data_IF_981586746087
#
_entry.id   IF_981586746087
#
_cell.length_a   1.000
_cell.length_b   1.000
_cell.length_c   1.000
_cell.angle_alpha   90.00
_cell.angle_beta   90.00
_cell.angle_gamma   90.00
#
_symmetry.space_group_name_H-M   'P 1'
#
loop_
_entity.id
_entity.type
_entity.pdbx_description
1 polymer ?
#
# COMPACT_ATOMS: atom_id res chain seq x y z
N UNK A 1 -11.88 12.39 23.07
CA UNK A 1 -12.83 11.37 21.93
C UNK A 1 -11.69 11.31 20.76
N UNK A 2 -10.86 11.29 20.86
CA UNK A 2 -9.65 11.45 19.78
C UNK A 2 -8.85 10.58 18.91
N UNK A 3 -8.74 9.34 19.62
CA UNK A 3 -8.10 8.11 19.07
C UNK A 3 -8.77 6.91 18.81
N UNK A 4 -9.97 6.71 18.95
CA UNK A 4 -10.93 5.62 17.86
C UNK A 4 -10.90 5.84 16.18
N UNK A 5 -10.93 6.63 15.86
CA UNK A 5 -10.97 7.13 14.40
C UNK A 5 -9.99 6.87 13.99
N UNK A 6 -8.64 6.89 14.44
CA UNK A 6 -7.70 6.07 13.58
C UNK A 6 -7.04 4.65 13.34
N UNK A 7 -8.02 3.69 14.71
CA UNK A 7 -8.11 2.52 14.34
C UNK A 7 -8.69 1.99 13.31
N UNK A 8 -9.93 2.72 13.12
CA UNK A 8 -10.68 2.36 11.70
C UNK A 8 -10.18 2.17 10.64
N UNK A 9 -8.97 3.13 10.23
CA UNK A 9 -8.46 3.58 9.25
C UNK A 9 -7.08 2.39 8.93
N UNK A 10 -6.52 1.73 10.17
CA UNK A 10 -5.78 0.57 10.04
C UNK A 10 -5.99 -0.36 9.91
N UNK A 11 -7.60 -1.17 10.23
CA UNK A 11 -8.48 -2.26 9.35
C UNK A 11 -8.91 -1.77 8.06
N UNK A 12 -9.41 -0.74 7.77
CA UNK A 12 -9.37 -0.16 6.36
C UNK A 12 -8.24 -0.80 5.13
N UNK A 13 -7.11 0.06 6.02
CA UNK A 13 -6.12 -0.53 5.16
C UNK A 13 -5.51 -1.53 4.87
N UNK A 14 -5.73 -2.10 5.68
CA UNK A 14 -5.39 -4.03 6.23
C UNK A 14 -6.51 -4.39 4.74
N UNK A 15 -7.61 -4.37 4.93
CA UNK A 15 -8.52 -4.87 4.74
C UNK A 15 -8.34 -4.48 2.80
N UNK A 16 -8.45 -3.14 2.67
CA UNK A 16 -8.02 -2.96 1.44
C UNK A 16 -6.49 -3.31 0.62
N UNK A 17 -5.44 -3.45 1.57
CA UNK A 17 -4.63 -4.71 1.21
C UNK A 17 -4.56 -5.86 0.52
N UNK A 18 -5.27 -6.36 1.41
CA UNK A 18 -5.66 -8.14 1.27
C UNK A 18 -6.78 -7.87 -0.12
N UNK A 19 -7.57 -7.00 -0.32
CA UNK A 19 -8.12 -7.02 -2.06
C UNK A 19 -7.30 -6.31 -3.24
N UNK A 20 -6.16 -5.69 -3.03
CA UNK A 20 -5.15 -5.49 -3.86
C UNK A 20 -4.44 -6.57 -3.88
N UNK A 21 -3.75 -7.21 -2.89
CA UNK A 21 -3.36 -8.10 -3.36
C UNK A 21 -3.21 -9.49 -3.56
N UNK A 22 -4.61 -9.59 -3.80
CA UNK A 22 -5.26 -10.58 -4.57
C UNK A 22 -5.71 -9.96 -5.97
N UNK A 23 -5.18 -9.14 -6.40
CA UNK A 23 -6.55 -8.64 -7.43
C UNK A 23 -4.77 -8.84 -8.24
N UNK A 24 -5.22 -9.11 -9.80
CA UNK A 24 -4.47 -9.46 -10.84
C UNK A 24 -3.75 -8.71 -11.72
N UNK A 25 -4.58 -7.66 -11.82
CA UNK A 25 -4.16 -5.98 -12.52
C UNK A 25 -3.04 -5.38 -11.61
N UNK A 26 -2.66 -5.64 -10.01
CA UNK A 26 -1.58 -5.08 -9.57
C UNK A 26 -0.39 -5.98 -9.70
N UNK A 27 0.45 -5.32 -10.58
CA UNK A 27 1.94 -5.27 -10.79
C UNK A 27 2.70 -6.53 -9.28
N UNK A 28 3.60 -7.56 -9.80
CA UNK A 28 3.74 -8.71 -8.69
C UNK A 28 5.15 -7.57 -7.90
N UNK A 29 5.49 -6.83 -8.64
CA UNK A 29 6.62 -5.90 -8.19
C UNK A 29 6.01 -5.04 -6.60
N UNK A 30 4.53 -4.47 -6.57
CA UNK A 30 4.13 -4.18 -5.44
C UNK A 30 3.91 -4.99 -4.39
N UNK A 31 3.58 -5.98 -5.03
CA UNK A 31 2.64 -7.34 -3.75
C UNK A 31 4.44 -7.64 -2.91
N UNK A 32 5.46 -7.53 -3.72
CA UNK A 32 6.98 -7.36 -2.37
C UNK A 32 6.61 -6.53 -1.25
N UNK A 33 6.00 -5.34 -1.45
CA UNK A 33 6.40 -4.44 -0.18
C UNK A 33 5.15 -5.35 1.26
N UNK A 34 4.11 -6.08 0.81
CA UNK A 34 3.63 -6.67 2.13
C UNK A 34 4.43 -7.90 2.51
N UNK A 35 4.80 -8.58 1.60
CA UNK A 35 5.57 -9.55 1.74
C UNK A 35 7.08 -9.21 2.69
N UNK A 36 7.84 -8.41 2.06
CA UNK A 36 8.66 -8.44 2.99
C UNK A 36 8.30 -7.70 4.67
N UNK A 37 7.26 -6.72 4.76
CA UNK A 37 6.70 -6.54 6.15
C UNK A 37 6.20 -7.83 6.98
N UNK A 38 5.54 -8.62 6.32
CA UNK A 38 5.43 -10.15 6.54
C UNK A 38 6.55 -10.82 6.78
N UNK A 39 7.68 -11.25 5.98
CA UNK A 39 8.87 -11.66 6.24
C UNK A 39 9.85 -10.96 7.76
N UNK A 40 9.45 -9.71 7.64
CA UNK A 40 10.25 -8.87 8.82
C UNK A 40 9.55 -9.43 10.18
N UNK A 41 8.06 -9.64 10.23
CA UNK A 41 7.44 -10.22 11.25
C UNK A 41 7.36 -11.17 11.91
N UNK A 42 7.62 -12.44 11.05
CA UNK A 42 7.81 -13.75 10.36
C UNK A 42 9.18 -14.16 11.16
N UNK A 43 10.03 -13.54 10.70
CA UNK A 43 11.75 -13.88 10.81
C UNK A 43 11.94 -13.10 12.10
N UNK A 44 12.17 -13.57 13.42
CA UNK A 44 12.60 -13.57 14.60
C UNK A 44 14.11 -12.75 14.22
N UNK A 45 14.99 -12.07 13.31
CA UNK A 45 16.33 -11.77 12.90
C UNK A 45 16.50 -10.72 13.80
N UNK A 46 15.73 -10.60 14.75
CA UNK A 46 15.86 -9.37 16.04
C UNK A 46 17.53 -9.00 15.97
N UNK A 47 17.70 -7.58 15.45
CA UNK A 47 19.04 -7.11 15.35
C UNK A 47 19.53 -6.23 17.21
N UNK A 48 18.25 -6.18 17.69
CA UNK A 48 18.32 -5.72 19.36
C UNK A 48 18.09 -6.93 20.41
N UNK A 49 18.47 -7.80 20.49
CA UNK A 49 18.13 -8.66 21.73
C UNK A 49 17.88 -8.09 23.15
N UNK A 50 18.34 -6.85 23.04
CA UNK A 50 17.86 -6.00 24.56
C UNK A 50 16.70 -5.31 24.93
N UNK A 51 15.41 -5.20 23.72
CA UNK A 51 14.59 -3.91 23.29
C UNK A 51 13.26 -5.08 24.20
N UNK A 52 13.80 -6.75 23.86
CA UNK A 52 12.42 -7.53 23.78
C UNK A 52 11.74 -7.73 25.32
N UNK A 53 12.41 -6.84 26.64
CA UNK A 53 12.03 -7.19 28.07
C UNK A 53 10.53 -6.77 28.20
N UNK A 54 10.28 -5.84 27.39
CA UNK A 54 8.75 -5.51 27.69
C UNK A 54 7.78 -5.70 26.33
N UNK A 55 8.01 -6.55 25.69
CA UNK A 55 6.64 -6.90 24.25
C UNK A 55 6.73 -5.04 23.27
N UNK A 56 7.45 -4.75 23.62
CA UNK A 56 7.38 -3.07 22.68
C UNK A 56 8.06 -3.81 21.47
N UNK A 57 9.20 -5.22 21.36
CA UNK A 57 9.76 -5.63 20.20
C UNK A 57 8.37 -5.31 19.10
N UNK A 58 7.30 -6.32 19.76
CA UNK A 58 6.64 -6.86 18.27
C UNK A 58 5.35 -5.47 18.20
N UNK A 59 5.25 -4.44 18.51
CA UNK A 59 4.82 -3.38 18.63
C UNK A 59 5.48 -2.61 17.21
N UNK A 60 6.85 -2.76 17.27
CA UNK A 60 7.71 -2.14 16.22
C UNK A 60 7.59 -2.89 15.01
N UNK A 61 7.31 -4.22 14.71
CA UNK A 61 7.41 -5.06 13.68
C UNK A 61 5.82 -4.89 13.27
N UNK A 62 4.92 -5.18 13.77
CA UNK A 62 3.34 -4.66 13.61
C UNK A 62 3.20 -2.95 13.07
N UNK A 63 4.31 -2.71 13.22
CA UNK A 63 4.35 -0.98 12.70
C UNK A 63 5.04 -1.08 11.28
N UNK A 64 6.05 -1.61 11.67
CA UNK A 64 6.85 -1.87 9.83
C UNK A 64 5.56 -2.45 8.80
N UNK A 65 4.98 -3.36 9.42
CA UNK A 65 3.96 -4.73 8.47
C UNK A 65 3.07 -3.46 8.07
N UNK A 66 2.23 -2.65 9.46
CA UNK A 66 1.34 -1.52 8.94
C UNK A 66 1.84 -0.20 7.66
N UNK A 67 3.45 -0.17 7.92
CA UNK A 67 3.56 1.06 6.96
C UNK A 67 3.76 0.16 5.49
N UNK A 68 4.19 -1.21 5.72
CA UNK A 68 4.13 -1.36 4.11
C UNK A 68 2.84 -1.70 3.83
N UNK A 69 1.48 -1.98 4.10
CA UNK A 69 0.33 -2.25 4.12
C UNK A 69 -0.02 -0.79 3.56
N UNK A 70 0.28 0.03 3.80
CA UNK A 70 -0.45 1.57 3.84
C UNK A 70 0.33 2.28 2.07
N UNK A 71 1.49 1.65 2.16
CA UNK A 71 2.46 2.10 1.25
C UNK A 71 1.92 1.28 -0.59
N UNK A 72 1.55 0.14 -0.06
CA UNK A 72 0.98 -0.74 -0.92
C UNK A 72 -0.01 -0.26 -1.44
N UNK A 73 -1.23 -0.46 -0.31
CA UNK A 73 -2.47 0.47 -0.84
C UNK A 73 -2.27 1.87 -1.85
N UNK A 74 -1.39 2.91 -1.47
CA UNK A 74 -1.15 3.79 -2.39
C UNK A 74 -1.11 3.80 -3.53
N UNK A 75 0.32 2.72 -3.61
CA UNK A 75 0.94 2.41 -4.86
C UNK A 75 -0.30 1.62 -6.19
N UNK A 76 -1.13 0.61 -4.85
CA UNK A 76 -2.03 -0.07 -6.14
C UNK A 76 -3.17 1.14 -6.52
N UNK A 77 -3.64 1.66 -5.40
CA UNK A 77 -4.43 2.69 -5.95
C UNK A 77 -4.35 3.88 -7.15
N UNK A 78 -2.88 4.33 -7.09
CA UNK A 78 -2.04 4.99 -7.66
C UNK A 78 -1.83 4.27 -9.30
N UNK A 79 -1.55 3.09 -9.43
CA UNK A 79 -1.26 2.49 -10.82
C UNK A 79 -3.05 2.02 -11.23
N UNK A 80 -4.05 1.71 -10.57
CA UNK A 80 -5.35 1.54 -10.94
C UNK A 80 -5.71 2.69 -11.70
N UNK A 81 -5.94 3.76 -11.02
CA UNK A 81 -5.95 5.12 -11.61
C UNK A 81 -5.39 5.54 -12.47
N UNK A 82 -4.10 4.94 -12.78
CA UNK A 82 -3.21 5.52 -13.95
C UNK A 82 -3.74 4.81 -15.20
N UNK A 83 -4.08 3.83 -15.02
CA UNK A 83 -4.61 2.86 -15.94
C UNK A 83 -5.65 3.07 -16.66
N UNK A 84 -6.58 3.61 -15.96
CA UNK A 84 -7.61 4.28 -15.87
C UNK A 84 -7.97 5.47 -17.31
N UNK A 85 -7.36 6.31 -16.64
CA UNK A 85 -6.41 7.06 -18.14
C UNK A 85 -5.73 7.40 -19.23
N UNK A 86 -5.52 5.69 -19.65
CA UNK A 86 -4.86 5.39 -20.66
C UNK A 86 -5.57 4.74 -21.23
N UNK A 87 -7.26 4.34 -20.69
CA UNK A 87 -8.11 3.22 -21.48
C UNK A 87 -9.07 4.28 -21.47
N UNK A 88 -8.63 4.74 -22.81
CA UNK A 88 -9.96 6.21 -22.96
C UNK A 88 -9.45 6.54 -24.58
N UNK A 89 -10.51 6.26 -25.28
CA UNK A 89 -10.71 6.70 -26.88
C UNK A 89 -10.79 7.70 -27.14
N UNK A 90 -9.68 8.68 -26.85
CA UNK A 90 -10.11 10.43 -27.02
C UNK A 90 -9.69 10.49 -28.84
N UNK A 91 -10.46 10.51 -29.63
CA UNK A 91 -10.16 11.24 -30.78
C UNK A 91 -9.76 12.76 -30.93
N UNK A 92 -8.17 13.01 -30.62
CA UNK A 92 -7.96 14.09 -31.27
C UNK A 92 -8.46 14.47 -32.13
N UNK A 93 -9.46 15.79 -31.80
CA UNK A 93 -10.23 16.84 -32.99
C UNK A 93 -9.15 17.49 -33.20
N UNK A 94 -8.32 17.72 -33.48
CA UNK A 94 -7.51 18.53 -33.88
C UNK A 94 -8.00 19.94 -34.76
N UNK A 95 -8.34 21.23 -33.87
CA UNK A 95 -8.65 22.10 -33.34
C UNK A 95 -7.93 22.72 -34.87
N UNK A 96 -8.88 22.86 -35.98
CA UNK A 96 -8.07 23.89 -37.12
C UNK A 96 -7.74 25.29 -36.53
N UNK A 97 -6.68 25.65 -36.77
CA UNK A 97 -5.68 26.47 -36.98
C UNK A 97 -7.47 27.38 -37.73
N UNK A 98 -7.89 28.81 -36.48
CA UNK A 98 -8.29 29.63 -37.31
C UNK A 98 -7.62 31.05 -36.93
N UNK A 99 -6.15 30.70 -38.10
CA UNK A 99 -5.53 32.22 -38.45
C UNK A 99 -6.66 32.51 -39.39
N UNK A 100 -6.75 33.83 -40.02
CA UNK A 100 -7.10 34.43 -40.89
C UNK A 100 -8.82 35.03 -40.87
#
# INVERSE_FOLDING_TARGET
MFRLIRFINILKTLRNSFKYFFNDEIPFKYKLLPIFGLIYLLIPLDLLPEIRILGIGLIDDLFILYIACYWFERLSNKYLESKEYIETDYEVKNKKEEDD
#
